data_IF_443028460504
#
_entry.id   IF_443028460504
#
_cell.length_a   1.000
_cell.length_b   1.000
_cell.length_c   1.000
_cell.angle_alpha   90.00
_cell.angle_beta   90.00
_cell.angle_gamma   90.00
#
_symmetry.space_group_name_H-M   'P 1'
#
loop_
_entity.id
_entity.type
_entity.pdbx_description
1 polymer ?
#
# COMPACT_ATOMS: atom_id res chain seq x y z
N UNK A 1 -26.58 -22.10 -55.31
CA UNK A 1 -25.17 -21.39 -54.58
C UNK A 1 -26.08 -20.17 -54.16
N UNK A 2 -26.44 -20.60 -52.36
CA UNK A 2 -27.09 -19.24 -51.43
C UNK A 2 -26.06 -18.37 -51.47
N UNK A 3 -26.17 -16.84 -51.70
CA UNK A 3 -25.23 -15.85 -51.41
C UNK A 3 -25.39 -15.29 -50.28
N UNK A 4 -24.73 -15.79 -48.88
CA UNK A 4 -25.01 -14.94 -47.80
C UNK A 4 -24.29 -14.04 -47.56
N UNK A 5 -25.90 -12.47 -47.77
CA UNK A 5 -25.17 -11.08 -47.44
C UNK A 5 -23.93 -11.03 -46.40
N UNK A 6 -22.79 -10.61 -46.53
CA UNK A 6 -21.51 -9.53 -46.06
C UNK A 6 -22.19 -9.12 -44.52
N UNK A 7 -23.29 -8.45 -44.59
CA UNK A 7 -24.14 -8.05 -43.57
C UNK A 7 -24.27 -8.49 -42.01
N UNK A 8 -24.63 -9.71 -42.48
CA UNK A 8 -25.33 -10.55 -41.06
C UNK A 8 -24.11 -11.34 -40.60
N UNK A 9 -23.17 -11.52 -41.41
CA UNK A 9 -21.53 -12.24 -40.43
C UNK A 9 -20.98 -11.01 -40.16
N UNK A 10 -20.88 -9.66 -40.72
CA UNK A 10 -20.10 -8.47 -39.47
C UNK A 10 -21.35 -8.23 -38.32
N UNK A 11 -22.65 -8.23 -38.55
CA UNK A 11 -23.74 -8.21 -37.13
C UNK A 11 -23.27 -9.21 -35.84
N UNK A 12 -22.99 -10.39 -36.63
CA UNK A 12 -22.80 -11.85 -36.19
C UNK A 12 -21.45 -11.44 -34.97
N UNK A 13 -20.17 -10.93 -35.76
CA UNK A 13 -19.30 -10.61 -34.89
C UNK A 13 -19.31 -9.41 -34.17
N UNK A 14 -20.11 -8.42 -34.15
CA UNK A 14 -20.04 -7.55 -32.91
C UNK A 14 -20.96 -7.62 -31.54
N UNK A 15 -21.75 -8.66 -32.16
CA UNK A 15 -22.64 -9.19 -30.70
C UNK A 15 -21.81 -10.12 -30.28
N UNK A 16 -21.05 -11.25 -30.77
CA UNK A 16 -20.05 -11.28 -30.26
C UNK A 16 -18.95 -10.78 -28.72
N UNK A 17 -18.82 -10.00 -29.41
CA UNK A 17 -17.49 -8.82 -28.63
C UNK A 17 -18.04 -8.35 -27.46
N UNK A 18 -19.56 -8.28 -27.02
CA UNK A 18 -20.02 -7.66 -26.30
C UNK A 18 -20.58 -7.98 -25.18
N UNK A 19 -20.17 -9.54 -25.56
CA UNK A 19 -20.98 -10.65 -24.29
C UNK A 19 -19.32 -10.95 -23.35
N UNK A 20 -18.17 -10.83 -23.85
CA UNK A 20 -16.80 -11.06 -23.48
C UNK A 20 -16.84 -10.03 -22.55
N UNK A 21 -17.39 -8.85 -22.40
CA UNK A 21 -16.97 -8.00 -21.17
C UNK A 21 -18.19 -8.39 -19.45
N UNK A 22 -18.87 -9.54 -19.71
CA UNK A 22 -19.84 -9.99 -18.69
C UNK A 22 -19.46 -10.75 -17.81
N UNK A 23 -18.14 -10.78 -17.40
CA UNK A 23 -18.16 -11.83 -16.23
C UNK A 23 -18.71 -11.05 -14.75
N UNK A 24 -19.75 -11.78 -14.42
CA UNK A 24 -20.08 -11.30 -13.22
C UNK A 24 -18.96 -11.44 -12.17
N UNK A 25 -18.16 -11.28 -11.94
CA UNK A 25 -17.43 -11.54 -10.48
C UNK A 25 -18.25 -10.94 -9.32
N UNK A 26 -18.91 -12.12 -8.65
CA UNK A 26 -19.72 -12.04 -8.05
C UNK A 26 -19.14 -11.58 -6.79
N UNK A 27 -19.37 -9.87 -6.68
CA UNK A 27 -18.41 -9.64 -5.24
C UNK A 27 -19.21 -10.44 -3.72
N UNK A 28 -18.20 -11.88 -3.28
CA UNK A 28 -18.77 -12.29 -2.31
C UNK A 28 -19.06 -11.75 -1.30
N UNK A 29 -18.45 -10.43 -0.73
CA UNK A 29 -18.73 -9.87 -0.02
C UNK A 29 -19.90 -9.20 0.13
N UNK A 30 -20.57 -9.10 -1.00
CA UNK A 30 -21.92 -7.99 -0.88
C UNK A 30 -22.41 -7.75 0.46
N UNK A 31 -22.86 -8.92 0.93
CA UNK A 31 -24.03 -9.19 1.74
C UNK A 31 -22.92 -9.72 3.31
N UNK A 32 -21.76 -8.89 3.22
CA UNK A 32 -21.03 -8.63 4.65
C UNK A 32 -21.29 -7.54 5.07
N UNK A 33 -20.84 -7.84 6.80
CA UNK A 33 -21.60 -6.68 7.49
C UNK A 33 -19.58 -6.08 7.22
N UNK A 34 -19.70 -5.13 7.93
CA UNK A 34 -18.46 -4.13 8.15
C UNK A 34 -17.41 -5.21 9.00
N UNK A 35 -18.04 -5.23 10.11
CA UNK A 35 -17.03 -6.54 11.51
C UNK A 35 -16.45 -7.72 10.28
N UNK A 36 -17.62 -8.33 9.61
CA UNK A 36 -17.06 -9.32 9.00
C UNK A 36 -16.20 -9.03 7.72
N UNK A 37 -16.14 -8.23 6.97
CA UNK A 37 -15.25 -7.55 5.97
C UNK A 37 -13.90 -7.64 6.94
N UNK A 38 -14.02 -6.98 8.16
CA UNK A 38 -12.61 -6.78 8.94
C UNK A 38 -12.43 -7.96 9.41
N UNK A 39 -12.79 -8.97 10.12
CA UNK A 39 -12.34 -9.93 10.80
C UNK A 39 -11.70 -11.12 9.53
N UNK A 40 -12.09 -11.07 8.54
CA UNK A 40 -11.42 -11.99 7.17
C UNK A 40 -10.30 -11.21 6.89
N UNK A 41 -10.16 -10.03 6.65
CA UNK A 41 -8.88 -9.12 6.34
C UNK A 41 -7.89 -9.06 7.38
N UNK A 42 -8.49 -9.31 8.57
CA UNK A 42 -7.26 -9.68 9.92
C UNK A 42 -6.71 -11.17 9.51
N UNK A 43 -7.89 -11.70 9.32
CA UNK A 43 -7.21 -13.05 9.22
C UNK A 43 -6.26 -13.50 7.72
N UNK A 44 -6.83 -12.74 6.98
CA UNK A 44 -5.55 -12.79 5.52
C UNK A 44 -4.53 -12.24 5.77
N UNK A 45 -4.72 -11.37 6.59
CA UNK A 45 -3.10 -10.57 7.05
C UNK A 45 -2.14 -11.28 8.04
N UNK A 46 -2.87 -11.52 9.09
CA UNK A 46 -2.15 -12.79 10.16
C UNK A 46 -1.86 -14.20 9.52
N UNK A 47 -2.67 -14.41 8.18
CA UNK A 47 -1.86 -15.83 7.15
C UNK A 47 -0.78 -15.15 6.64
N UNK A 48 -0.60 -13.86 6.16
CA UNK A 48 0.33 -13.38 5.26
C UNK A 48 0.10 -13.56 3.64
N UNK A 49 -1.27 -13.60 3.60
CA UNK A 49 -1.85 -13.19 2.50
C UNK A 49 -2.58 -11.94 2.19
N UNK A 50 -1.03 -10.84 1.84
CA UNK A 50 -1.52 -9.48 1.72
C UNK A 50 -2.60 -9.38 0.38
N UNK A 51 -2.00 -9.90 -0.52
CA UNK A 51 -2.96 -10.15 -1.87
C UNK A 51 -4.37 -10.14 -2.00
N UNK A 52 -5.01 -10.85 -0.33
CA UNK A 52 -6.14 -11.12 -0.69
C UNK A 52 -6.79 -9.86 0.65
N UNK A 53 -6.00 -9.47 1.60
CA UNK A 53 -6.00 -9.05 2.78
C UNK A 53 -7.02 -6.87 1.73
N UNK A 54 -5.69 -6.83 1.20
CA UNK A 54 -5.61 -5.58 0.23
C UNK A 54 -6.85 -5.07 -0.14
N UNK A 55 -8.07 -6.08 -1.42
CA UNK A 55 -9.41 -6.04 -1.75
C UNK A 55 -10.11 -5.59 -0.67
N UNK A 56 -10.12 -6.38 0.50
CA UNK A 56 -11.32 -6.32 1.67
C UNK A 56 -10.90 -5.30 2.20
N UNK A 57 -10.00 -5.06 2.55
CA UNK A 57 -9.14 -3.25 3.28
C UNK A 57 -9.98 -2.30 3.00
N UNK A 58 -9.76 -2.34 1.16
CA UNK A 58 -10.13 -1.51 0.48
C UNK A 58 -12.14 -1.71 0.57
N UNK A 59 -12.47 -2.40 0.32
CA UNK A 59 -13.98 -2.47 0.48
C UNK A 59 -14.86 -2.11 2.19
N UNK A 60 -14.06 -2.32 2.80
CA UNK A 60 -13.97 -1.57 4.44
C UNK A 60 -13.54 -0.53 4.70
N UNK A 61 -12.74 0.05 3.95
CA UNK A 61 -12.29 1.58 3.63
C UNK A 61 -13.81 2.16 2.76
N UNK A 62 -14.12 1.79 2.07
CA UNK A 62 -15.40 2.41 1.25
C UNK A 62 -16.50 2.30 2.03
N UNK A 63 -16.74 1.11 2.86
CA UNK A 63 -18.28 1.03 2.93
C UNK A 63 -18.35 1.74 4.49
N UNK A 64 -17.31 1.65 5.62
CA UNK A 64 -17.02 2.47 6.98
C UNK A 64 -16.53 3.81 6.51
N UNK A 65 -16.85 4.31 5.29
CA UNK A 65 -16.46 5.91 5.36
C UNK A 65 -16.79 6.79 6.18
N UNK A 66 -16.10 7.93 6.43
CA UNK A 66 -16.11 8.74 7.93
C UNK A 66 -15.84 8.25 9.10
N UNK A 67 -15.71 6.74 9.14
CA UNK A 67 -15.40 6.20 10.63
C UNK A 67 -14.17 6.13 10.73
N UNK A 68 -13.63 6.07 12.08
CA UNK A 68 -12.35 5.17 12.74
C UNK A 68 -11.79 3.98 12.36
N UNK A 69 -12.92 2.92 12.07
CA UNK A 69 -12.47 1.79 11.41
C UNK A 69 -12.33 2.28 9.89
N UNK A 70 -12.55 3.18 9.10
CA UNK A 70 -12.28 3.44 7.71
C UNK A 70 -10.71 3.90 7.41
N UNK A 71 -10.74 4.74 8.36
CA UNK A 71 -9.48 4.57 8.93
C UNK A 71 -8.09 4.02 9.01
N UNK A 72 -8.49 2.66 9.87
CA UNK A 72 -7.91 1.61 10.45
C UNK A 72 -7.52 1.04 9.17
N UNK A 73 -9.02 0.67 8.83
CA UNK A 73 -8.79 -0.30 6.83
C UNK A 73 -7.63 0.34 6.28
N UNK A 74 -7.54 1.79 6.25
CA UNK A 74 -6.51 2.26 5.33
C UNK A 74 -5.31 2.53 5.94
N UNK A 75 -4.65 2.62 6.95
CA UNK A 75 -3.73 2.22 7.30
C UNK A 75 -3.24 0.35 7.24
N UNK A 76 -3.90 0.02 7.46
CA UNK A 76 -4.08 -1.76 7.61
C UNK A 76 -3.61 -2.07 5.95
N UNK A 77 -4.16 -1.54 5.25
CA UNK A 77 -3.96 -1.69 3.48
C UNK A 77 -3.25 -1.01 3.16
N UNK A 78 -2.04 -0.23 3.72
CA UNK A 78 -0.69 0.11 3.55
C UNK A 78 0.38 -0.91 4.29
N UNK A 79 -0.13 -1.18 5.23
CA UNK A 79 0.65 -2.50 5.85
C UNK A 79 0.89 -3.79 4.85
N UNK A 80 -0.66 -3.76 4.34
CA UNK A 80 -0.36 -5.13 3.25
C UNK A 80 0.06 -5.02 2.64
N UNK A 81 0.33 -3.83 1.35
CA UNK A 81 0.94 -3.39 0.62
C UNK A 81 2.45 -3.51 1.05
N UNK A 82 2.82 -2.95 1.99
CA UNK A 82 4.31 -2.67 1.81
C UNK A 82 4.86 -4.24 1.97
N UNK A 83 4.12 -5.23 2.96
CA UNK A 83 4.34 -6.58 3.49
C UNK A 83 4.44 -7.37 2.22
N UNK A 84 3.58 -6.94 0.97
CA UNK A 84 3.00 -7.53 -0.29
C UNK A 84 4.40 -7.05 -0.87
N UNK A 85 5.24 -6.36 -1.06
CA UNK A 85 5.99 -5.95 -1.41
C UNK A 85 5.84 -4.51 -2.63
N UNK A 86 4.45 -4.30 -2.49
CA UNK A 86 3.71 -3.25 -3.02
C UNK A 86 3.88 -1.86 -2.75
N UNK A 87 5.53 -1.18 -2.71
CA UNK A 87 5.65 -0.08 -1.86
C UNK A 87 5.22 0.90 -2.38
N UNK A 88 5.36 1.38 -3.81
CA UNK A 88 4.63 2.58 -4.82
C UNK A 88 3.15 2.81 -3.80
N UNK A 89 2.24 1.63 -4.10
CA UNK A 89 0.93 1.87 -3.76
C UNK A 89 0.80 1.76 -2.15
N UNK A 90 1.70 1.47 -1.23
CA UNK A 90 1.49 1.84 0.03
C UNK A 90 1.92 3.14 0.56
N UNK A 91 3.10 3.77 0.28
CA UNK A 91 3.39 5.29 0.26
C UNK A 91 2.32 5.98 -0.23
N UNK A 92 1.90 5.59 -1.39
CA UNK A 92 0.47 6.53 -2.16
C UNK A 92 -0.73 6.23 -1.14
N UNK A 93 -0.93 5.04 -0.46
CA UNK A 93 -1.96 4.99 0.89
C UNK A 93 -1.72 6.01 1.58
N UNK A 94 -0.53 5.82 1.93
CA UNK A 94 0.39 6.83 3.32
C UNK A 94 -0.09 8.28 3.03
N UNK A 95 0.04 8.67 2.18
CA UNK A 95 0.51 9.77 1.45
C UNK A 95 -1.69 10.47 1.53
N UNK A 96 -2.11 9.76 1.11
CA UNK A 96 -3.59 9.56 1.21
C UNK A 96 -3.96 9.81 2.52
N UNK A 97 -3.82 8.88 3.26
CA UNK A 97 -4.21 9.01 4.81
C UNK A 97 -3.73 9.96 5.53
N UNK A 98 -2.53 10.36 5.27
CA UNK A 98 -1.89 11.83 6.06
C UNK A 98 -2.86 13.01 5.67
N UNK A 99 -2.87 13.11 4.20
CA UNK A 99 -3.56 14.01 3.62
C UNK A 99 -5.14 14.48 4.19
N UNK A 100 -5.57 13.21 4.02
CA UNK A 100 -7.13 13.05 4.54
C UNK A 100 -7.48 13.68 6.40
N UNK A 101 -6.12 12.92 7.09
CA UNK A 101 -6.74 13.08 8.38
C UNK A 101 -5.39 13.98 9.24
N UNK A 102 -5.30 14.65 9.03
CA UNK A 102 -4.31 15.47 9.59
C UNK A 102 -4.26 15.46 10.81
N UNK A 103 -5.64 15.13 11.69
CA UNK A 103 -5.23 15.08 13.11
C UNK A 103 -5.74 13.75 13.59
N UNK A 104 -5.58 13.29 12.67
CA UNK A 104 -5.79 11.45 13.62
C UNK A 104 -4.79 10.67 14.48
N UNK A 105 -5.07 10.44 15.56
CA UNK A 105 -3.90 9.50 16.57
C UNK A 105 -2.85 8.98 16.08
N UNK A 106 -3.46 8.59 14.49
CA UNK A 106 -2.53 7.08 14.27
C UNK A 106 -1.42 7.76 12.96
N UNK A 107 -1.67 9.46 13.01
CA UNK A 107 -0.91 10.10 12.38
C UNK A 107 0.76 9.47 12.73
N UNK A 108 0.99 9.34 13.50
CA UNK A 108 2.54 9.04 13.60
C UNK A 108 2.89 7.82 13.52
N UNK A 109 2.12 6.76 13.47
CA UNK A 109 2.04 5.71 13.01
C UNK A 109 2.25 5.26 11.41
N UNK A 110 1.33 6.57 10.75
CA UNK A 110 1.41 6.83 9.25
C UNK A 110 2.98 6.92 8.83
N UNK A 111 3.10 8.00 9.34
CA UNK A 111 4.49 8.42 9.26
C UNK A 111 5.96 7.45 10.00
N UNK A 112 5.49 6.54 10.52
CA UNK A 112 6.80 5.54 11.08
C UNK A 112 6.67 4.32 10.12
N UNK A 113 5.66 4.14 9.59
CA UNK A 113 5.10 2.82 8.35
C UNK A 113 5.98 3.21 7.07
N UNK A 114 5.66 4.97 6.46
CA UNK A 114 6.02 5.42 5.31
C UNK A 114 7.81 5.12 5.35
N UNK A 115 7.96 5.57 6.48
CA UNK A 115 9.48 5.82 6.86
C UNK A 115 9.88 4.19 6.68
N UNK A 116 9.03 3.18 7.01
CA UNK A 116 10.00 1.66 6.82
C UNK A 116 9.23 1.30 5.42
N UNK A 117 8.38 1.59 4.73
CA UNK A 117 8.02 1.28 3.63
C UNK A 117 9.50 1.66 2.34
N UNK A 118 10.40 3.00 2.89
CA UNK A 118 11.48 3.65 2.15
C UNK A 118 12.34 3.08 2.45
N UNK A 119 12.84 2.30 3.69
CA UNK A 119 13.89 1.94 4.52
C UNK A 119 14.21 0.88 3.44
N UNK A 120 15.89 0.98 3.66
CA UNK A 120 16.33 -0.39 3.02
C UNK A 120 17.49 -0.18 3.67
N UNK A 121 17.27 -2.11 4.85
CA UNK A 121 18.84 -2.05 5.45
C UNK A 121 19.77 -2.72 4.77
N UNK A 122 19.82 -3.40 3.91
CA UNK A 122 20.98 -3.90 2.74
C UNK A 122 21.98 -2.73 2.37
N UNK A 123 21.57 -1.25 2.54
CA UNK A 123 22.27 -0.13 2.35
C UNK A 123 23.92 -0.10 2.97
N UNK A 124 23.94 -0.97 3.85
CA UNK A 124 25.22 -1.08 4.65
C UNK A 124 25.71 -2.08 5.52
N UNK A 125 25.13 -3.18 4.60
CA UNK A 125 26.30 -4.46 5.18
C UNK A 125 27.06 -4.94 4.42
N UNK A 126 26.58 -4.27 2.83
CA UNK A 126 27.29 -4.89 1.82
C UNK A 126 27.87 -4.28 0.65
N UNK A 127 27.11 -2.93 0.56
CA UNK A 127 28.14 -1.76 -0.21
C UNK A 127 29.66 -1.90 -0.08
N UNK A 128 30.39 -2.10 1.00
CA UNK A 128 31.74 -2.35 0.59
C UNK A 128 31.96 -3.20 -0.02
N UNK A 129 31.44 -4.19 -0.11
CA UNK A 129 31.55 -6.00 -0.85
C UNK A 129 31.36 -5.79 -2.27
N UNK A 130 30.51 -5.06 -2.65
CA UNK A 130 29.40 -5.22 -3.94
C UNK A 130 30.23 -3.52 -5.02
N UNK A 131 30.69 -2.88 -4.36
CA UNK A 131 31.10 -1.22 -5.09
C UNK A 131 29.84 -0.66 -5.98
N UNK A 132 28.91 -1.07 -5.64
CA UNK A 132 27.83 -0.85 -6.40
C UNK A 132 27.32 0.84 -5.72
N UNK A 133 27.82 1.77 -6.62
CA UNK A 133 27.28 3.07 -6.40
C UNK A 133 25.73 2.90 -6.12
N UNK A 134 25.28 3.33 -5.08
CA UNK A 134 23.92 3.29 -5.42
C UNK A 134 22.98 3.98 -6.09
N UNK A 135 21.80 3.28 -6.61
CA UNK A 135 21.07 4.21 -7.64
C UNK A 135 20.61 4.77 -6.96
N UNK A 136 20.38 5.97 -7.91
CA UNK A 136 19.48 7.18 -7.74
C UNK A 136 18.30 7.07 -7.03
N UNK A 137 17.71 5.82 -7.18
CA UNK A 137 16.45 5.94 -7.18
C UNK A 137 16.83 5.16 -5.26
N UNK A 138 17.64 4.77 -5.11
CA UNK A 138 18.10 3.65 -3.60
C UNK A 138 18.43 5.15 -2.94
N UNK A 139 19.31 6.22 -3.09
CA UNK A 139 19.26 6.89 -2.82
C UNK A 139 18.17 8.00 -2.22
N UNK A 140 17.36 8.08 -3.45
CA UNK A 140 15.96 8.88 -3.01
C UNK A 140 14.97 7.99 -1.62
N UNK A 141 15.07 6.69 -2.51
CA UNK A 141 13.80 6.03 -1.10
C UNK A 141 14.78 6.23 0.86
N UNK A 142 15.92 6.49 0.11
CA UNK A 142 16.44 6.63 1.88
C UNK A 142 16.26 8.08 2.25
N UNK A 143 16.50 8.96 1.50
CA UNK A 143 16.27 10.44 1.68
C UNK A 143 14.71 10.76 2.28
N UNK A 144 13.81 10.17 1.35
CA UNK A 144 12.50 9.79 1.89
C UNK A 144 12.29 9.33 2.86
N UNK A 145 12.78 8.12 3.10
CA UNK A 145 12.64 7.47 4.34
C UNK A 145 13.39 8.48 5.55
N UNK A 146 14.47 8.88 5.58
CA UNK A 146 14.82 9.79 6.68
C UNK A 146 13.94 10.86 6.84
N UNK A 147 13.34 11.76 6.03
CA UNK A 147 12.42 12.84 5.92
C UNK A 147 11.42 12.16 6.56
N UNK A 148 10.97 11.26 6.56
CA UNK A 148 9.43 11.10 7.34
C UNK A 148 9.99 10.27 8.58
N UNK A 149 10.95 9.57 9.30
CA UNK A 149 11.22 9.56 10.57
C UNK A 149 11.72 10.76 11.46
N UNK A 150 12.09 11.70 10.13
CA UNK A 150 12.66 13.36 11.16
C UNK A 150 11.53 14.17 11.48
N UNK A 151 10.57 13.92 10.18
CA UNK A 151 8.97 14.66 10.89
C UNK A 151 8.64 13.83 11.77
N UNK A 152 8.22 12.35 11.89
CA UNK A 152 7.98 11.82 13.12
C UNK A 152 8.36 12.23 14.51
N UNK A 153 9.65 12.13 14.52
CA UNK A 153 10.52 12.11 15.62
C UNK A 153 10.78 14.04 16.12
N UNK A 154 10.26 14.73 15.08
CA UNK A 154 9.80 16.40 15.18
C UNK A 154 8.60 16.43 15.62
N UNK A 155 7.45 16.08 15.41
CA UNK A 155 6.27 16.19 15.93
C UNK A 155 5.64 14.96 17.19
N UNK A 156 6.01 14.59 16.95
CA UNK A 156 5.66 13.52 17.85
C UNK A 156 6.75 12.91 18.88
N UNK A 157 7.91 13.59 19.13
CA UNK A 157 8.94 13.08 20.44
C UNK A 157 8.50 12.12 21.28
N UNK A 158 7.28 12.13 21.81
CA UNK A 158 6.79 10.67 22.69
C UNK A 158 6.53 9.81 22.21
N UNK A 159 5.99 9.58 20.66
CA UNK A 159 5.27 8.58 20.17
C UNK A 159 6.25 7.40 20.14
N UNK A 160 5.40 6.28 20.78
CA UNK A 160 6.25 4.58 20.58
C UNK A 160 7.04 4.25 19.72
N UNK A 161 7.53 4.98 18.34
CA UNK A 161 7.88 4.80 17.23
C UNK A 161 9.24 5.55 17.08
N UNK A 162 9.37 6.77 18.11
CA UNK A 162 9.98 7.42 17.79
C UNK A 162 11.98 6.97 18.18
N UNK A 163 12.00 6.16 19.51
CA UNK A 163 13.25 5.97 19.32
C UNK A 163 13.85 4.81 18.86
N UNK A 164 13.31 4.17 17.74
CA UNK A 164 13.11 3.00 16.23
C UNK A 164 13.57 3.94 15.33
N UNK A 165 12.40 5.04 14.83
CA UNK A 165 12.78 5.96 14.19
C UNK A 165 14.13 6.86 14.26
N UNK A 166 14.95 7.31 15.39
CA UNK A 166 16.01 7.71 15.36
C UNK A 166 16.98 6.65 15.07
N UNK A 167 17.15 5.55 15.38
CA UNK A 167 18.13 4.71 15.23
C UNK A 167 18.12 4.86 13.39
N UNK A 168 17.32 4.13 12.76
CA UNK A 168 16.75 4.25 11.33
C UNK A 168 17.37 5.56 10.68
N UNK A 169 17.47 6.91 11.27
CA UNK A 169 17.75 8.18 10.32
C UNK A 169 19.02 7.88 10.75
N UNK A 170 19.90 7.51 11.98
CA UNK A 170 21.19 7.65 11.93
C UNK A 170 22.13 6.54 10.99
N UNK A 171 21.16 4.99 11.16
CA UNK A 171 21.97 4.29 10.42
C UNK A 171 21.94 4.76 8.60
N UNK A 172 20.86 5.74 8.39
CA UNK A 172 20.62 6.09 7.18
C UNK A 172 21.95 7.26 6.82
N UNK A 173 22.10 8.01 7.30
CA UNK A 173 23.50 8.79 7.55
C UNK A 173 24.21 8.31 6.79
N UNK A 174 24.62 7.21 8.11
CA UNK A 174 26.32 6.50 7.96
C UNK A 174 26.38 5.71 6.29
N UNK A 175 25.22 5.02 5.92
CA UNK A 175 25.37 4.44 4.82
C UNK A 175 25.34 5.74 3.60
N UNK A 176 24.70 6.72 3.47
CA UNK A 176 25.10 7.94 2.69
C UNK A 176 26.01 8.22 2.49
N UNK A 177 27.15 8.71 3.69
CA UNK A 177 28.34 9.04 4.16
C UNK A 177 29.54 8.06 3.36
N UNK A 178 28.93 6.81 2.67
CA UNK A 178 30.63 6.11 2.90
C UNK A 178 30.45 6.22 1.08
#
# INVERSE_FOLDING_TARGET
MPRFPLSLLSALLAAGLLAACASPNEDKTAGWSTDKIYAEARDELNGGAYDKAVPLLEKLEGRAAGTPLAQQAQLEKAYAQYKGGEKAQAVATLDRFMKLHPASPAFDYALYLKGLVNFNENLGLFSWLSRQDLSERDQKAAKDSFESFRELATRFPESRYTPDARLRMTYIINSLAQ
#
